data_IF_062246353198
#
_entry.id   IF_062246353198
#
_cell.length_a   1.000
_cell.length_b   1.000
_cell.length_c   1.000
_cell.angle_alpha   90.00
_cell.angle_beta   90.00
_cell.angle_gamma   90.00
#
_symmetry.space_group_name_H-M   'P 1'
#
loop_
_entity.id
_entity.type
_entity.pdbx_description
1 polymer ?
#
# COMPACT_ATOMS: atom_id res chain seq x y z
N UNK A 1 51.04 -2.13 61.97
CA UNK A 1 50.17 -0.71 61.27
C UNK A 1 50.50 0.10 60.07
N UNK A 2 51.02 -0.40 59.45
CA UNK A 2 51.49 0.11 57.85
C UNK A 2 50.66 -0.21 57.06
N UNK A 3 49.85 -0.94 56.36
CA UNK A 3 49.59 -1.37 54.85
C UNK A 3 47.99 -1.65 54.81
N UNK A 4 47.67 -0.18 55.01
CA UNK A 4 45.82 -0.15 54.74
C UNK A 4 44.94 1.46 53.91
N UNK A 5 45.98 2.33 53.11
CA UNK A 5 46.08 3.80 52.90
C UNK A 5 46.11 3.39 51.84
N UNK A 6 46.43 2.56 50.94
CA UNK A 6 46.52 2.78 49.32
C UNK A 6 45.30 2.02 48.56
N UNK A 7 44.91 1.79 49.15
CA UNK A 7 43.84 0.07 48.37
C UNK A 7 42.72 1.32 48.38
N UNK A 8 41.86 2.36 48.66
CA UNK A 8 40.78 2.89 48.27
C UNK A 8 41.02 3.87 47.41
N UNK A 9 42.15 4.26 47.02
CA UNK A 9 42.15 5.37 45.96
C UNK A 9 42.21 4.81 44.15
N UNK A 10 42.41 3.28 44.10
CA UNK A 10 42.13 2.77 42.65
C UNK A 10 40.52 2.17 42.29
N UNK A 11 40.10 2.40 42.86
CA UNK A 11 38.53 1.94 42.98
C UNK A 11 37.96 2.88 41.90
N UNK A 12 38.12 4.07 42.22
CA UNK A 12 37.32 5.51 41.89
C UNK A 12 37.91 5.76 40.79
N UNK A 13 39.13 6.01 39.97
CA UNK A 13 39.63 5.86 39.04
C UNK A 13 39.69 4.49 38.16
N UNK A 14 39.32 3.30 38.27
CA UNK A 14 38.65 2.17 38.15
C UNK A 14 37.56 2.37 37.11
N UNK A 15 36.69 2.84 38.29
CA UNK A 15 35.23 3.11 38.09
C UNK A 15 35.03 4.20 36.87
N UNK A 16 35.65 4.96 36.98
CA UNK A 16 35.56 6.01 35.72
C UNK A 16 36.07 5.88 34.08
N UNK A 17 37.12 4.90 34.11
CA UNK A 17 37.67 4.67 32.98
C UNK A 17 36.84 3.33 32.31
N UNK A 18 35.95 2.47 33.24
CA UNK A 18 34.92 1.65 32.60
C UNK A 18 33.87 2.65 32.24
N UNK A 19 33.16 3.44 32.46
CA UNK A 19 32.24 4.47 32.27
C UNK A 19 32.56 5.40 30.90
N UNK A 20 33.82 5.51 31.08
CA UNK A 20 34.14 5.87 29.27
C UNK A 20 34.57 4.76 28.07
N UNK A 21 34.60 3.47 28.05
CA UNK A 21 34.26 2.89 27.44
C UNK A 21 32.93 2.20 26.45
N UNK A 22 31.46 2.49 27.53
CA UNK A 22 30.23 2.51 26.95
C UNK A 22 29.65 3.85 26.82
N UNK A 23 30.02 4.32 26.20
CA UNK A 23 29.98 5.82 25.66
C UNK A 23 28.95 5.12 24.33
N UNK A 24 27.98 5.03 24.09
CA UNK A 24 27.39 4.57 22.94
C UNK A 24 27.64 5.82 21.60
N UNK A 25 28.57 5.10 21.05
CA UNK A 25 28.74 5.67 19.66
C UNK A 25 27.57 5.81 19.18
N UNK A 26 26.38 7.34 19.30
CA UNK A 26 25.57 7.43 18.42
C UNK A 26 26.38 7.83 16.80
N UNK A 27 26.73 6.61 16.27
CA UNK A 27 26.61 7.20 14.67
C UNK A 27 25.64 7.85 14.43
N UNK A 28 25.74 9.28 14.36
CA UNK A 28 24.30 9.84 13.74
C UNK A 28 24.19 9.49 11.94
N UNK A 29 22.89 8.45 12.17
CA UNK A 29 22.56 8.38 10.79
C UNK A 29 23.06 9.65 9.74
N UNK A 30 23.82 9.14 8.61
CA UNK A 30 23.97 10.05 7.62
C UNK A 30 22.08 10.01 7.12
N UNK A 31 22.13 11.43 7.01
CA UNK A 31 20.79 11.45 6.80
C UNK A 31 20.12 10.73 5.28
N UNK A 32 19.02 10.39 5.29
CA UNK A 32 18.46 9.77 3.90
C UNK A 32 18.88 10.96 2.41
N UNK A 33 18.93 10.80 1.52
CA UNK A 33 19.13 11.50 0.76
C UNK A 33 17.93 11.85 -0.30
N UNK A 34 16.35 10.75 0.12
CA UNK A 34 15.34 11.26 0.30
C UNK A 34 14.63 12.29 0.89
N UNK A 35 14.05 13.48 0.57
CA UNK A 35 13.29 14.37 1.22
C UNK A 35 11.53 13.63 2.14
N UNK A 36 11.51 12.76 1.52
CA UNK A 36 10.13 11.86 2.14
C UNK A 36 10.15 10.99 2.02
N UNK A 37 10.27 9.69 2.94
CA UNK A 37 10.98 8.46 2.93
C UNK A 37 9.42 8.03 3.89
N UNK A 38 9.65 6.67 4.06
CA UNK A 38 8.99 5.70 4.78
C UNK A 38 9.33 4.44 4.34
N UNK A 39 9.64 3.55 5.92
CA UNK A 39 9.53 1.90 5.95
C UNK A 39 8.66 1.50 6.46
N UNK A 40 7.81 0.74 5.69
CA UNK A 40 6.29 -0.02 6.57
C UNK A 40 6.34 -1.15 7.00
N UNK A 41 6.14 -1.66 7.97
CA UNK A 41 5.93 -3.28 7.85
C UNK A 41 4.19 -3.51 6.45
N UNK A 42 4.28 -4.01 5.72
CA UNK A 42 3.77 -4.18 4.59
C UNK A 42 2.25 -4.92 5.01
N UNK A 43 2.13 -5.81 6.66
CA UNK A 43 1.16 -6.50 6.99
C UNK A 43 0.51 -5.63 7.47
N UNK A 44 1.01 -5.00 8.26
CA UNK A 44 0.16 -4.27 9.48
C UNK A 44 0.01 -2.86 8.92
N UNK A 45 0.52 -2.18 8.01
CA UNK A 45 0.64 -0.49 7.84
C UNK A 45 1.30 -0.03 8.94
N UNK A 46 2.01 -0.77 9.90
CA UNK A 46 3.17 0.26 10.92
C UNK A 46 3.88 0.76 10.33
N UNK A 47 4.58 2.23 10.49
CA UNK A 47 5.78 3.12 10.00
C UNK A 47 6.66 2.15 11.12
N UNK A 48 8.06 1.74 10.11
CA UNK A 48 9.07 1.49 10.98
C UNK A 48 9.82 2.44 11.23
N UNK A 49 10.05 3.07 9.87
CA UNK A 49 10.63 4.45 10.03
C UNK A 49 10.51 5.48 8.80
N UNK A 50 10.12 7.31 9.14
CA UNK A 50 9.60 7.92 8.14
C UNK A 50 10.73 9.16 8.17
N UNK A 51 10.30 9.97 7.47
CA UNK A 51 10.85 11.06 7.10
C UNK A 51 9.79 12.21 6.52
N UNK A 52 8.88 12.74 7.16
CA UNK A 52 8.18 13.82 5.99
C UNK A 52 6.94 12.61 5.42
N UNK A 53 7.25 11.62 6.16
CA UNK A 53 6.19 10.63 5.34
C UNK A 53 4.64 10.80 4.81
N UNK A 54 3.98 11.61 5.46
CA UNK A 54 2.80 12.01 5.31
C UNK A 54 2.81 13.97 4.72
N UNK A 55 3.69 14.14 4.18
CA UNK A 55 3.90 15.36 3.07
C UNK A 55 3.64 14.98 1.75
N UNK A 56 2.05 15.85 1.39
CA UNK A 56 2.01 15.53 0.02
C UNK A 56 2.70 16.26 -1.05
N UNK A 57 2.93 15.39 -1.95
CA UNK A 57 4.48 15.92 -3.18
C UNK A 57 3.88 15.05 -4.52
N UNK A 58 4.44 15.53 -5.20
CA UNK A 58 4.51 15.19 -7.16
C UNK A 58 5.29 13.48 -6.83
N UNK A 59 4.71 12.71 -7.29
CA UNK A 59 4.91 11.18 -7.32
C UNK A 59 5.62 10.70 -8.48
N UNK A 60 5.34 11.72 -9.87
CA UNK A 60 5.96 11.03 -10.97
C UNK A 60 5.13 9.86 -11.08
N UNK A 61 6.28 9.22 -12.28
CA UNK A 61 5.79 7.56 -12.82
C UNK A 61 5.47 6.16 -11.71
N UNK A 62 5.54 6.87 -10.29
CA UNK A 62 5.33 5.68 -9.52
C UNK A 62 4.17 5.50 -9.68
N UNK A 63 2.88 6.76 -10.09
CA UNK A 63 1.62 6.69 -10.20
C UNK A 63 1.16 5.19 -11.28
N UNK A 64 2.12 4.64 -11.88
CA UNK A 64 2.14 3.56 -13.05
C UNK A 64 1.60 2.22 -11.94
N UNK A 65 1.87 2.01 -10.84
CA UNK A 65 1.32 1.07 -9.91
C UNK A 65 -0.13 1.16 -9.82
N UNK A 66 -0.83 2.25 -8.94
CA UNK A 66 -2.42 2.42 -9.82
C UNK A 66 -2.39 1.99 -10.75
N UNK A 67 -1.94 2.54 -11.80
CA UNK A 67 -3.00 2.28 -13.00
C UNK A 67 -2.46 0.44 -13.50
N UNK A 68 -1.66 0.30 -13.10
CA UNK A 68 -1.48 -1.43 -12.89
C UNK A 68 -2.18 -2.00 -12.57
N UNK A 69 -2.64 -1.87 -11.22
CA UNK A 69 -3.47 -2.43 -10.28
C UNK A 69 -4.61 -2.31 -10.87
N UNK A 70 -5.29 -1.22 -11.10
CA UNK A 70 -7.06 -0.78 -11.43
C UNK A 70 -7.22 -1.67 -12.79
N UNK A 71 -6.06 -1.48 -13.83
CA UNK A 71 -6.26 -2.13 -15.11
C UNK A 71 -6.42 -4.02 -14.68
N UNK A 72 -5.61 -4.52 -13.51
CA UNK A 72 -5.78 -5.72 -13.14
C UNK A 72 -7.30 -6.22 -12.75
N UNK A 73 -7.68 -5.40 -11.92
CA UNK A 73 -8.58 -5.86 -11.03
C UNK A 73 -10.28 -5.58 -12.42
N UNK A 74 -9.85 -4.58 -13.15
CA UNK A 74 -11.44 -4.57 -14.15
C UNK A 74 -11.15 -5.01 -15.26
N UNK A 75 -10.51 -5.57 -15.75
CA UNK A 75 -9.87 -6.17 -17.47
C UNK A 75 -9.84 -7.27 -17.76
N UNK A 76 -10.33 -8.34 -18.60
CA UNK A 76 -9.63 -9.37 -19.17
C UNK A 76 -7.91 -8.98 -19.81
N UNK A 77 -6.99 -9.51 -19.27
CA UNK A 77 -5.54 -9.46 -19.85
C UNK A 77 -5.04 -9.98 -21.32
N UNK A 78 -6.27 -10.10 -22.04
CA UNK A 78 -6.00 -10.85 -23.03
C UNK A 78 -7.28 -10.30 -24.08
N UNK A 79 -7.70 -9.39 -23.98
CA UNK A 79 -8.29 -8.16 -24.78
C UNK A 79 -7.39 -7.25 -26.05
N UNK A 80 -7.95 -6.75 -26.69
CA UNK A 80 -7.40 -5.89 -27.55
C UNK A 80 -7.33 -4.52 -27.24
N UNK A 81 -6.30 -3.62 -27.01
CA UNK A 81 -6.15 -2.35 -26.74
C UNK A 81 -5.66 -2.02 -28.16
N UNK A 82 -6.43 -0.62 -28.66
CA UNK A 82 -5.83 0.03 -29.61
C UNK A 82 -5.39 2.03 -29.01
N UNK A 83 -4.60 1.94 -29.81
CA UNK A 83 -3.84 3.63 -29.63
C UNK A 83 -4.69 4.52 -30.21
N UNK A 84 -4.75 5.35 -29.22
CA UNK A 84 -5.72 6.88 -29.91
C UNK A 84 -4.64 7.88 -30.52
N UNK A 85 -5.17 8.90 -30.94
CA UNK A 85 -3.79 10.13 -31.37
C UNK A 85 -3.60 10.47 -29.79
N UNK A 86 -4.16 10.67 -29.44
CA UNK A 86 -4.07 11.15 -27.74
C UNK A 86 -2.68 10.41 -27.01
N UNK A 87 -2.79 9.05 -26.74
CA UNK A 87 -1.44 7.92 -26.42
C UNK A 87 -0.73 8.30 -27.15
N UNK A 88 -0.79 8.28 -28.12
CA UNK A 88 0.61 7.90 -29.26
C UNK A 88 1.25 9.86 -29.22
N UNK A 89 0.45 10.84 -28.71
CA UNK A 89 1.34 12.19 -28.69
C UNK A 89 2.39 12.82 -26.97
N UNK A 90 1.57 11.66 -26.38
CA UNK A 90 2.45 11.45 -24.85
C UNK A 90 3.74 11.70 -24.85
N UNK A 91 4.19 12.97 -24.30
CA UNK A 91 5.63 13.02 -23.90
C UNK A 91 6.72 11.66 -23.81
N UNK A 92 8.28 12.32 -23.87
CA UNK A 92 8.98 10.66 -23.12
C UNK A 92 8.95 10.87 -21.60
N UNK A 93 9.13 9.40 -21.44
CA UNK A 93 9.53 8.06 -22.30
C UNK A 93 8.44 7.72 -23.03
N UNK A 94 8.74 6.69 -23.76
CA UNK A 94 7.74 6.15 -24.79
C UNK A 94 7.62 4.98 -25.08
N UNK A 95 6.57 4.24 -25.35
CA UNK A 95 6.85 2.58 -26.43
C UNK A 95 6.91 3.50 -27.81
N UNK A 96 6.91 4.23 -27.90
CA UNK A 96 6.27 4.84 -29.43
C UNK A 96 5.36 4.34 -30.65
N UNK A 97 4.36 3.83 -29.53
CA UNK A 97 3.51 3.78 -30.30
C UNK A 97 2.61 4.36 -31.22
N UNK A 98 2.01 3.84 -32.56
CA UNK A 98 1.21 4.94 -33.05
C UNK A 98 -0.38 4.90 -33.00
N UNK A 99 -0.77 5.62 -33.72
CA UNK A 99 -2.57 6.15 -33.88
C UNK A 99 -2.93 4.64 -34.78
N UNK A 100 -3.71 3.63 -34.03
CA UNK A 100 -4.47 2.47 -34.74
C UNK A 100 -3.49 1.45 -34.24
N UNK A 101 -2.43 1.36 -33.93
CA UNK A 101 -1.74 0.19 -33.65
C UNK A 101 -2.17 -0.38 -32.28
N UNK A 102 -2.25 -1.84 -32.78
CA UNK A 102 -3.36 -2.70 -31.58
C UNK A 102 -2.37 -3.42 -31.17
N UNK A 103 -2.31 -3.71 -29.49
CA UNK A 103 -1.54 -4.76 -28.62
C UNK A 103 -2.66 -5.66 -27.58
N UNK A 104 -2.73 -6.79 -27.32
CA UNK A 104 -3.02 -7.45 -26.25
C UNK A 104 -2.97 -6.77 -25.46
N UNK A 105 -3.47 -6.08 -24.37
CA UNK A 105 -3.38 -5.53 -23.07
C UNK A 105 -2.16 -5.82 -22.15
N UNK A 106 -2.08 -7.12 -22.09
CA UNK A 106 -1.22 -7.68 -21.31
C UNK A 106 -0.19 -7.26 -21.44
N UNK A 107 0.75 -7.00 -22.57
CA UNK A 107 1.77 -6.70 -22.44
C UNK A 107 2.37 -5.12 -23.43
N UNK A 108 1.12 -4.59 -23.20
CA UNK A 108 1.35 -3.18 -22.27
C UNK A 108 1.90 -3.29 -20.71
N UNK A 109 1.30 -3.87 -20.10
CA UNK A 109 1.38 -3.91 -18.08
C UNK A 109 2.58 -4.23 -18.57
N UNK A 110 3.60 -4.82 -19.13
CA UNK A 110 5.34 -5.12 -18.75
C UNK A 110 5.39 -3.74 -19.77
N UNK A 111 5.51 -2.86 -21.00
CA UNK A 111 5.62 -1.62 -21.47
C UNK A 111 5.80 -0.62 -20.24
N UNK A 112 4.21 -0.86 -19.27
CA UNK A 112 4.34 0.73 -18.46
C UNK A 112 5.26 0.12 -17.16
N UNK A 113 5.55 -0.89 -16.66
CA UNK A 113 6.04 -1.61 -15.76
C UNK A 113 7.56 -1.16 -15.45
N UNK A 114 8.13 -2.15 -16.91
CA UNK A 114 9.68 -2.31 -17.23
C UNK A 114 10.28 -0.67 -17.41
N UNK A 115 9.84 -0.20 -18.54
CA UNK A 115 10.29 0.83 -19.67
C UNK A 115 9.78 2.13 -18.55
N UNK A 116 8.73 2.06 -18.22
CA UNK A 116 7.75 3.40 -17.76
C UNK A 116 7.03 4.20 -18.86
N UNK A 117 6.61 3.39 -20.21
CA UNK A 117 5.96 4.40 -21.22
C UNK A 117 4.96 5.40 -20.76
N UNK A 118 4.85 6.61 -21.25
CA UNK A 118 3.68 7.18 -20.87
C UNK A 118 2.48 7.28 -21.83
N UNK A 119 2.96 6.91 -22.82
CA UNK A 119 2.12 6.51 -23.76
C UNK A 119 1.13 4.73 -23.45
N UNK A 120 1.81 4.02 -22.75
CA UNK A 120 1.41 2.39 -22.54
C UNK A 120 0.48 2.85 -21.31
N UNK A 121 0.81 4.00 -20.61
CA UNK A 121 -0.25 4.40 -19.42
C UNK A 121 -1.63 4.89 -20.09
N UNK A 122 -1.35 5.77 -20.74
CA UNK A 122 -2.60 6.21 -21.72
C UNK A 122 -3.80 5.05 -22.39
N UNK A 123 -2.81 4.19 -23.57
CA UNK A 123 -3.50 3.40 -23.56
C UNK A 123 -4.15 2.36 -23.05
N UNK A 124 -3.76 2.19 -21.98
CA UNK A 124 -4.19 1.12 -20.89
C UNK A 124 -5.26 2.09 -20.24
N UNK A 125 -5.41 2.95 -19.73
CA UNK A 125 -6.11 4.23 -19.06
C UNK A 125 -7.88 4.63 -19.86
N UNK A 126 -7.16 4.58 -21.49
CA UNK A 126 -8.34 4.74 -22.33
C UNK A 126 -9.27 3.44 -22.63
N UNK A 127 -8.42 2.38 -22.67
CA UNK A 127 -8.77 0.81 -23.28
C UNK A 127 -9.82 0.50 -22.67
N UNK A 128 -9.51 0.37 -21.10
CA UNK A 128 -10.32 0.26 -19.75
C UNK A 128 -11.10 0.68 -19.11
N UNK A 129 -10.89 2.20 -19.50
CA UNK A 129 -12.11 2.89 -19.67
C UNK A 129 -13.73 2.64 -20.56
N UNK A 130 -12.86 2.64 -21.65
CA UNK A 130 -13.99 2.41 -22.64
C UNK A 130 -14.45 0.70 -22.42
N UNK A 131 -13.64 -0.43 -22.06
CA UNK A 131 -14.09 -1.29 -21.83
C UNK A 131 -15.26 -1.59 -20.87
N UNK A 132 -15.06 -1.17 -19.44
CA UNK A 132 -15.74 -0.92 -18.48
C UNK A 132 -17.10 -0.58 -19.04
N UNK A 133 -17.15 1.22 -19.89
CA UNK A 133 -18.38 1.95 -20.53
C UNK A 133 -19.31 0.36 -21.15
N UNK A 134 -18.75 -0.44 -22.08
CA UNK A 134 -19.42 -1.47 -22.57
C UNK A 134 -19.85 -2.45 -21.57
N UNK A 135 -19.33 -2.56 -20.62
CA UNK A 135 -19.63 -3.56 -19.62
C UNK A 135 -20.75 -3.24 -18.81
N UNK A 136 -20.92 -1.35 -18.58
CA UNK A 136 -21.83 -1.04 -17.11
C UNK A 136 -22.53 -0.06 -18.20
N UNK A 137 -23.82 -0.19 -18.20
CA UNK A 137 -24.41 0.96 -19.04
C UNK A 137 -24.88 1.85 -18.24
N UNK A 138 -24.84 1.95 -16.80
CA UNK A 138 -25.10 3.44 -15.97
C UNK A 138 -23.73 4.00 -16.57
N UNK A 139 -22.76 4.03 -16.36
CA UNK A 139 -21.46 5.40 -16.62
C UNK A 139 -21.63 5.72 -18.69
N UNK A 140 -22.83 5.23 -19.40
CA UNK A 140 -22.93 5.59 -20.83
C UNK A 140 -23.06 7.28 -21.04
N UNK A 141 -23.69 7.62 -19.41
CA UNK A 141 -24.51 9.16 -19.89
C UNK A 141 -23.11 10.40 -20.15
N UNK A 142 -22.18 9.79 -19.72
CA UNK A 142 -20.99 10.50 -19.90
C UNK A 142 -20.16 10.69 -21.35
N UNK A 143 -20.44 9.21 -21.87
CA UNK A 143 -19.48 8.94 -23.38
C UNK A 143 -20.86 8.87 -24.45
N UNK A 144 -21.38 10.67 -24.65
CA UNK A 144 -22.37 10.37 -25.87
C UNK A 144 -21.95 10.52 -27.08
N UNK A 145 -20.12 9.96 -27.08
CA UNK A 145 -19.93 10.10 -28.32
C UNK A 145 -19.66 8.61 -28.93
N UNK A 146 -19.34 7.93 -27.76
CA UNK A 146 -20.00 6.10 -28.46
C UNK A 146 -20.53 5.50 -28.54
N UNK A 147 -20.96 5.50 -29.86
CA UNK A 147 -22.04 4.94 -30.28
C UNK A 147 -22.70 3.21 -30.04
N UNK A 148 -21.04 2.56 -30.20
CA UNK A 148 -21.64 1.19 -30.49
C UNK A 148 -20.93 0.64 -28.58
N UNK A 149 -21.37 0.44 -27.96
CA UNK A 149 -21.02 -0.51 -26.43
C UNK A 149 -20.59 -2.01 -26.45
N UNK A 150 -21.02 -3.11 -27.74
CA UNK A 150 -19.80 -4.10 -27.97
C UNK A 150 -18.34 -3.87 -28.31
N UNK A 151 -17.90 -4.30 -27.19
CA UNK A 151 -15.89 -3.60 -27.12
C UNK A 151 -15.46 -4.23 -28.89
N UNK A 152 -14.96 -2.63 -29.08
CA UNK A 152 -13.98 -2.89 -30.19
C UNK A 152 -13.30 -1.57 -30.19
N UNK A 153 -11.88 -2.36 -29.82
CA UNK A 153 -11.13 -1.26 -29.36
C UNK A 153 -10.61 0.40 -30.94
N UNK A 154 -10.66 -0.85 -31.66
CA UNK A 154 -10.50 0.28 -32.86
C UNK A 154 -11.34 1.67 -32.98
N UNK A 155 -12.28 1.84 -32.24
CA UNK A 155 -12.80 2.83 -32.06
C UNK A 155 -12.15 3.99 -31.79
N UNK A 156 -11.06 3.47 -30.55
CA UNK A 156 -10.43 4.67 -29.92
C UNK A 156 -9.05 5.07 -30.68
N UNK A 157 -9.07 5.16 -32.24
CA UNK A 157 -8.37 5.08 -33.39
C UNK A 157 -8.75 6.33 -33.92
N UNK A 158 -9.99 6.57 -33.76
CA UNK A 158 -10.98 7.77 -34.08
C UNK A 158 -11.41 8.68 -33.41
N UNK A 159 -11.19 8.63 -32.38
CA UNK A 159 -11.42 9.34 -30.95
C UNK A 159 -10.78 10.93 -31.29
N UNK A 160 -11.02 11.65 -30.63
CA UNK A 160 -10.45 12.92 -31.05
C UNK A 160 -9.66 13.68 -29.64
N UNK A 161 -9.21 14.39 -29.54
CA UNK A 161 -8.28 14.57 -28.48
C UNK A 161 -8.99 14.95 -26.63
N UNK A 162 -10.07 15.67 -26.45
CA UNK A 162 -11.10 15.85 -25.60
C UNK A 162 -11.98 14.47 -25.32
N UNK A 163 -12.39 13.96 -26.29
CA UNK A 163 -12.98 12.32 -26.16
C UNK A 163 -12.14 11.27 -24.94
N UNK A 164 -10.37 11.39 -25.79
CA UNK A 164 -9.21 10.62 -25.10
C UNK A 164 -9.73 10.93 -23.93
N UNK A 165 -9.10 12.70 -23.51
CA UNK A 165 -9.49 13.31 -21.91
C UNK A 165 -10.57 12.88 -20.80
N UNK A 166 -11.63 12.48 -21.40
CA UNK A 166 -12.93 11.94 -20.95
C UNK A 166 -13.05 10.31 -20.35
N UNK A 167 -12.15 9.89 -21.51
CA UNK A 167 -11.44 8.31 -20.97
C UNK A 167 -10.58 8.30 -20.30
N UNK A 168 -9.85 8.89 -20.00
CA UNK A 168 -8.69 9.31 -19.35
C UNK A 168 -9.20 9.64 -17.52
N UNK A 169 -10.22 10.58 -17.68
CA UNK A 169 -10.59 11.40 -16.52
C UNK A 169 -11.88 10.13 -15.67
N UNK A 170 -12.55 9.45 -16.65
CA UNK A 170 -13.03 8.29 -15.71
C UNK A 170 -12.08 6.98 -15.27
N UNK A 171 -10.80 6.75 -16.06
CA UNK A 171 -10.04 5.73 -15.45
C UNK A 171 -9.30 6.25 -14.22
N UNK A 172 -8.98 7.78 -14.46
CA UNK A 172 -8.47 8.55 -13.00
C UNK A 172 -9.60 8.72 -12.00
N UNK A 173 -10.74 8.53 -12.18
CA UNK A 173 -11.66 8.23 -11.16
C UNK A 173 -11.84 7.41 -10.62
N UNK A 174 -11.58 6.15 -11.09
CA UNK A 174 -11.63 4.71 -10.62
C UNK A 174 -10.13 4.49 -9.63
N UNK A 175 -8.99 5.42 -10.06
CA UNK A 175 -8.14 5.37 -9.43
C UNK A 175 -7.98 6.06 -8.02
N UNK A 176 -8.80 6.99 -8.01
CA UNK A 176 -9.18 7.80 -6.74
C UNK A 176 -10.03 7.07 -6.09
N UNK A 177 -11.15 6.45 -6.90
CA UNK A 177 -11.80 5.52 -5.72
C UNK A 177 -11.18 4.60 -5.12
N UNK A 178 -10.28 3.83 -5.96
CA UNK A 178 -9.13 2.85 -5.33
C UNK A 178 -8.62 3.70 -4.12
N UNK A 179 -7.92 4.89 -4.65
CA UNK A 179 -6.97 5.43 -3.20
C UNK A 179 -8.01 5.17 -2.07
N UNK A 180 -9.32 6.11 -1.83
CA UNK A 180 -10.43 5.91 -0.69
C UNK A 180 -10.62 4.40 -0.13
N UNK A 181 -10.73 3.47 -1.20
CA UNK A 181 -10.97 2.11 -0.76
C UNK A 181 -10.09 1.43 -0.03
N UNK A 182 -8.98 1.84 -0.09
CA UNK A 182 -7.07 1.29 0.58
C UNK A 182 -6.60 2.00 1.87
N UNK A 183 -7.77 3.13 1.68
CA UNK A 183 -7.97 4.35 2.90
C UNK A 183 -6.00 5.16 2.79
N UNK A 184 -5.99 5.50 1.60
CA UNK A 184 -4.57 6.50 1.28
C UNK A 184 -5.73 7.95 1.27
N UNK A 185 -4.87 8.40 2.65
CA UNK A 185 -5.40 9.94 2.80
C UNK A 185 -5.05 11.09 2.08
N UNK A 186 -3.92 10.80 1.63
CA UNK A 186 -3.67 12.32 0.79
C UNK A 186 -3.37 12.13 -0.19
N UNK A 187 -3.60 11.57 -1.34
CA UNK A 187 -3.45 11.07 -2.49
C UNK A 187 -4.54 11.44 -3.62
N UNK A 188 -4.13 11.99 -4.66
CA UNK A 188 -5.38 12.60 -5.89
C UNK A 188 -4.68 12.27 -7.19
N UNK A 189 -4.88 11.32 -7.80
CA UNK A 189 -4.72 11.14 -9.32
C UNK A 189 -5.47 12.21 -10.49
N UNK A 190 -4.79 12.69 -11.50
CA UNK A 190 -5.70 13.15 -12.88
C UNK A 190 -4.46 12.64 -13.74
N UNK A 191 -3.28 12.34 -14.00
CA UNK A 191 -2.87 11.40 -14.80
C UNK A 191 -2.99 9.99 -14.40
N UNK A 192 -2.66 9.17 -15.57
CA UNK A 192 -2.32 7.54 -15.30
C UNK A 192 -0.98 7.37 -15.47
N UNK A 193 -0.09 8.13 -16.17
CA UNK A 193 1.17 8.19 -16.36
C UNK A 193 2.36 8.64 -15.26
N UNK A 194 1.64 9.69 -14.38
CA UNK A 194 2.22 10.57 -13.19
C UNK A 194 3.23 11.50 -13.97
N UNK A 195 2.33 12.28 -14.48
CA UNK A 195 3.17 13.47 -15.30
C UNK A 195 2.71 14.68 -14.71
N UNK A 196 3.22 15.71 -14.17
CA UNK A 196 2.87 16.86 -12.88
C UNK A 196 1.43 17.04 -13.51
N UNK A 197 0.17 17.44 -13.10
CA UNK A 197 -1.20 17.95 -13.49
C UNK A 197 -1.29 18.61 -12.62
N UNK A 198 -2.46 19.57 -12.58
CA UNK A 198 -3.42 20.25 -11.77
C UNK A 198 -4.87 20.45 -12.14
N UNK A 199 -5.81 20.22 -11.12
CA UNK A 199 -7.25 20.60 -12.04
C UNK A 199 -7.21 21.71 -10.35
N UNK A 200 -9.09 22.16 -10.73
CA UNK A 200 -9.78 22.65 -9.99
C UNK A 200 -9.83 22.56 -8.07
N UNK A 201 -9.11 21.29 -8.43
CA UNK A 201 -9.46 20.84 -6.95
C UNK A 201 -7.84 20.27 -5.90
N UNK A 202 -7.25 20.21 -6.63
CA UNK A 202 -5.67 20.23 -6.29
C UNK A 202 -4.75 19.18 -7.29
N UNK A 203 -3.19 19.02 -6.63
CA UNK A 203 -2.19 18.74 -7.97
C UNK A 203 -2.22 17.20 -7.77
N UNK A 204 -1.87 16.30 -8.92
CA UNK A 204 -1.50 15.30 -8.97
C UNK A 204 -0.13 14.57 -7.96
N UNK A 205 -0.61 14.09 -6.42
CA UNK A 205 0.50 13.77 -5.29
C UNK A 205 -0.37 12.58 -4.95
N UNK A 206 1.06 12.50 -3.90
CA UNK A 206 0.80 11.35 -2.72
C UNK A 206 1.66 11.55 -1.95
N UNK A 207 2.01 10.70 -0.77
CA UNK A 207 2.83 10.83 0.48
C UNK A 207 3.56 9.97 0.11
N UNK A 208 4.61 9.58 0.93
CA UNK A 208 5.37 8.40 0.70
C UNK A 208 5.14 7.20 1.34
N UNK A 209 4.00 7.65 2.71
CA UNK A 209 3.13 6.31 3.53
C UNK A 209 2.46 6.02 2.29
N UNK A 210 1.17 6.37 1.85
CA UNK A 210 -0.20 6.16 0.70
C UNK A 210 1.12 5.54 -0.14
N UNK A 211 2.16 6.25 -0.72
CA UNK A 211 2.53 5.29 -1.83
C UNK A 211 3.23 3.84 -1.10
N UNK A 212 4.05 4.08 -0.22
CA UNK A 212 3.85 2.33 0.40
C UNK A 212 3.01 1.99 0.40
N UNK A 213 1.55 2.22 0.59
CA UNK A 213 0.68 1.41 1.15
C UNK A 213 -0.05 0.92 0.34
N UNK A 214 -0.17 1.72 -0.89
CA UNK A 214 -0.09 0.96 -2.72
C UNK A 214 0.48 0.86 -2.79
N UNK A 215 1.68 0.00 -2.83
CA UNK A 215 2.60 -1.01 -3.06
C UNK A 215 2.20 -2.19 -2.07
N UNK A 216 2.11 -2.15 -0.79
CA UNK A 216 1.39 -3.42 0.02
C UNK A 216 0.53 -3.80 -0.39
N UNK A 217 -0.80 -3.10 -1.06
CA UNK A 217 -1.82 -3.25 -1.71
C UNK A 217 -1.37 -3.97 -2.59
N UNK A 218 -0.69 -3.93 -3.49
CA UNK A 218 -0.56 -4.39 -5.18
C UNK A 218 -0.11 -5.85 -4.87
N UNK A 219 1.41 -5.99 -4.14
CA UNK A 219 1.92 -7.26 -4.26
C UNK A 219 1.35 -8.82 -3.51
N UNK A 220 0.10 -7.95 -2.63
CA UNK A 220 -1.34 -9.12 -3.35
C UNK A 220 -1.74 -9.85 -4.48
N UNK A 221 -1.49 -9.46 -4.99
CA UNK A 221 -2.02 -9.40 -6.86
C UNK A 221 -0.90 -9.72 -7.55
N UNK A 222 -1.00 -11.62 -7.89
CA UNK A 222 -0.39 -12.67 -8.49
C UNK A 222 0.46 -11.59 -9.97
N UNK A 223 -0.89 -11.25 -10.61
CA UNK A 223 -0.22 -10.96 -11.88
C UNK A 223 0.48 -9.65 -11.69
N UNK A 224 0.29 -8.75 -10.75
CA UNK A 224 1.26 -7.49 -10.49
C UNK A 224 2.85 -7.75 -10.43
N UNK A 225 2.17 -8.80 -9.16
CA UNK A 225 4.04 -9.59 -8.84
C UNK A 225 4.88 -10.30 -10.08
N UNK A 226 4.06 -10.74 -10.40
CA UNK A 226 4.89 -11.85 -11.96
C UNK A 226 5.12 -10.57 -13.26
N UNK A 227 4.17 -9.81 -13.25
CA UNK A 227 4.95 -8.14 -14.38
C UNK A 227 5.77 -7.51 -13.71
N UNK A 228 6.04 -7.08 -12.35
CA UNK A 228 6.78 -6.75 -12.10
C UNK A 228 8.33 -7.11 -11.80
N UNK A 229 8.49 -8.67 -11.59
CA UNK A 229 9.46 -9.61 -11.19
C UNK A 229 10.26 -9.68 -12.45
N UNK A 230 9.48 -9.56 -13.59
CA UNK A 230 10.15 -9.67 -15.06
C UNK A 230 11.18 -9.22 -15.54
N UNK A 231 12.23 -9.58 -15.82
CA UNK A 231 13.99 -9.04 -15.99
C UNK A 231 13.33 -8.31 -17.50
N UNK A 232 13.16 -9.16 -18.13
CA UNK A 232 12.92 -8.14 -19.72
C UNK A 232 11.97 -9.00 -20.47
N UNK A 233 11.20 -8.53 -21.65
CA UNK A 233 10.04 -9.20 -22.35
C UNK A 233 10.05 -8.25 -23.73
N UNK A 234 9.47 -9.19 -24.70
CA UNK A 234 9.85 -8.96 -25.84
C UNK A 234 8.31 -9.21 -26.36
N UNK A 235 8.06 -8.81 -27.13
CA UNK A 235 6.32 -8.83 -27.92
C UNK A 235 6.50 -7.67 -28.84
N UNK A 236 5.21 -8.30 -29.83
CA UNK A 236 4.93 -7.42 -31.18
C UNK A 236 3.17 -6.62 -31.09
N UNK A 237 2.91 -6.07 -31.87
CA UNK A 237 1.62 -5.79 -32.01
C UNK A 237 1.14 -6.59 -32.60
N UNK A 238 -0.20 -7.05 -32.52
CA UNK A 238 -1.42 -7.44 -32.97
C UNK A 238 -1.41 -7.96 -34.39
N UNK A 239 -0.57 -7.28 -35.29
CA UNK A 239 -0.09 -8.00 -36.78
C UNK A 239 1.16 -8.00 -37.47
N UNK A 240 2.09 -8.31 -35.91
CA UNK A 240 3.23 -8.66 -36.12
C UNK A 240 4.27 -7.66 -36.95
N UNK A 241 3.84 -6.49 -36.82
CA UNK A 241 4.50 -5.49 -37.95
C UNK A 241 5.96 -4.95 -36.84
N UNK A 242 5.26 -4.55 -35.74
CA UNK A 242 6.51 -3.77 -34.58
C UNK A 242 6.61 -4.60 -33.76
N UNK A 243 7.71 -5.02 -33.29
CA UNK A 243 8.74 -5.32 -32.64
C UNK A 243 9.23 -4.82 -31.52
N UNK A 244 9.26 -5.20 -30.31
CA UNK A 244 9.75 -4.56 -28.76
C UNK A 244 9.85 -5.37 -27.85
N UNK A 245 11.36 -4.50 -27.35
CA UNK A 245 12.18 -5.21 -26.30
C UNK A 245 11.92 -4.27 -24.95
N UNK A 246 11.53 -4.90 -24.06
CA UNK A 246 11.90 -4.39 -22.75
C UNK A 246 12.46 -4.63 -21.73
N UNK A 247 13.51 -3.86 -21.01
CA UNK A 247 14.40 -4.09 -19.64
C UNK A 247 13.79 -3.71 -18.40
N UNK A 248 13.66 -4.13 -17.68
CA UNK A 248 13.24 -3.81 -15.94
C UNK A 248 14.04 -2.81 -15.91
N UNK A 249 14.24 -1.16 -15.13
CA UNK A 249 14.58 -0.36 -14.70
C UNK A 249 14.89 -0.23 -13.42
N UNK A 250 14.25 -1.43 -12.30
CA UNK A 250 14.26 -1.30 -11.66
C UNK A 250 15.73 -2.65 -10.86
N UNK A 251 16.83 -1.87 -11.05
CA UNK A 251 18.16 -2.07 -10.51
C UNK A 251 18.23 -3.05 -8.99
N UNK A 252 17.48 -2.73 -8.07
CA UNK A 252 17.58 -3.55 -7.24
C UNK A 252 16.30 -4.41 -7.28
N UNK A 253 15.75 -4.94 -8.16
CA UNK A 253 14.81 -6.07 -8.79
C UNK A 253 15.98 -7.62 -8.59
N UNK A 254 15.10 -7.96 -7.13
CA UNK A 254 16.20 -9.49 -6.95
C UNK A 254 15.24 -10.23 -5.90
N UNK A 255 14.50 -11.03 -6.59
CA UNK A 255 13.79 -11.60 -5.93
C UNK A 255 14.27 -12.82 -4.71
N UNK A 256 15.49 -13.25 -5.31
CA UNK A 256 16.70 -13.77 -4.50
C UNK A 256 16.85 -13.78 -3.49
N UNK A 257 16.75 -12.38 -3.39
CA UNK A 257 17.64 -11.42 -2.06
C UNK A 257 16.18 -10.37 -1.26
N UNK A 258 15.24 -10.70 -2.01
CA UNK A 258 14.31 -10.72 -1.40
C UNK A 258 13.32 -9.00 -2.20
N UNK A 259 13.89 -8.60 -3.03
CA UNK A 259 13.15 -7.47 -3.43
C UNK A 259 12.14 -8.36 -4.65
N UNK A 260 11.53 -7.82 -4.41
CA UNK A 260 10.02 -8.83 -4.92
C UNK A 260 9.41 -7.86 -5.97
N UNK A 261 9.56 -6.15 -5.90
CA UNK A 261 8.60 -5.80 -6.82
C UNK A 261 9.05 -3.98 -6.57
N UNK A 262 8.93 -3.63 -7.37
CA UNK A 262 9.35 -1.44 -7.34
C UNK A 262 9.03 -0.86 -8.65
N UNK A 263 8.91 0.44 -8.72
CA UNK A 263 8.98 1.28 -9.72
C UNK A 263 9.46 2.54 -9.54
N UNK A 264 10.25 3.30 -10.36
CA UNK A 264 10.82 4.21 -10.32
C UNK A 264 10.01 5.42 -10.94
N UNK A 265 10.05 6.48 -10.43
CA UNK A 265 9.53 7.78 -11.35
C UNK A 265 10.52 9.04 -11.04
N UNK A 266 10.72 9.85 -12.15
CA UNK A 266 11.13 10.93 -12.43
C UNK A 266 10.62 12.39 -13.31
N UNK A 267 10.23 13.41 -12.62
CA UNK A 267 9.61 14.44 -12.75
C UNK A 267 10.69 16.02 -12.90
N UNK A 268 10.89 16.90 -13.25
CA UNK A 268 11.63 17.91 -12.59
C UNK A 268 11.17 18.37 -11.53
N UNK A 269 9.45 18.20 -11.14
CA UNK A 269 9.20 18.65 -9.65
C UNK A 269 9.38 17.46 -8.77
N UNK A 270 9.04 16.60 -9.48
CA UNK A 270 9.14 15.21 -8.13
C UNK A 270 10.13 14.69 -7.76
N UNK A 271 11.32 15.06 -8.73
CA UNK A 271 12.98 14.75 -8.70
C UNK A 271 12.68 13.05 -8.43
N UNK A 272 13.80 12.34 -8.38
CA UNK A 272 14.02 11.02 -7.77
C UNK A 272 12.91 10.44 -7.12
N UNK A 273 12.18 9.32 -7.98
CA UNK A 273 11.07 8.52 -7.07
C UNK A 273 11.46 7.46 -7.03
N UNK A 274 11.17 6.61 -5.80
CA UNK A 274 11.69 5.18 -6.03
C UNK A 274 10.48 4.52 -4.46
N UNK A 275 9.50 3.06 -4.78
CA UNK A 275 9.22 2.56 -3.81
C UNK A 275 9.26 1.24 -4.84
N UNK A 276 9.57 0.29 -3.39
CA UNK A 276 9.74 -1.25 -3.48
C UNK A 276 9.07 -1.93 -2.80
N UNK A 277 9.24 -3.66 -2.58
CA UNK A 277 8.91 -4.30 -1.63
C UNK A 277 9.66 -5.33 -1.60
N UNK A 278 10.03 -5.52 -0.34
CA UNK A 278 11.06 -6.47 0.26
C UNK A 278 10.52 -7.92 0.69
N UNK A 279 10.61 -8.90 0.57
CA UNK A 279 10.22 -9.88 1.13
C UNK A 279 11.08 -11.20 1.71
N UNK A 280 10.99 -11.58 2.94
CA UNK A 280 12.16 -12.74 3.30
C UNK A 280 10.82 -13.54 4.28
N UNK A 281 11.79 -14.63 4.71
CA UNK A 281 10.21 -15.74 4.91
C UNK A 281 9.65 -15.20 6.60
N UNK A 282 10.52 -14.18 7.04
CA UNK A 282 9.62 -13.16 8.41
C UNK A 282 9.00 -12.23 8.45
N UNK A 283 9.02 -11.45 6.95
CA UNK A 283 8.74 -10.28 6.89
C UNK A 283 8.47 -9.45 5.64
N UNK A 284 7.86 -8.98 5.29
CA UNK A 284 6.99 -8.11 4.47
C UNK A 284 7.13 -6.58 4.78
N UNK A 285 8.57 -5.61 3.43
CA UNK A 285 8.45 -4.42 3.96
C UNK A 285 7.45 -3.56 2.62
N UNK A 286 7.27 -2.42 2.79
CA UNK A 286 7.63 -1.15 1.52
C UNK A 286 8.32 -0.36 1.87
N UNK A 287 8.88 0.39 1.02
CA UNK A 287 10.26 1.16 0.99
C UNK A 287 9.59 2.47 0.32
N UNK A 288 9.01 3.74 0.15
CA UNK A 288 8.53 4.87 -0.65
C UNK A 288 9.83 5.75 -0.25
N UNK A 289 10.15 6.38 -0.94
CA UNK A 289 11.44 6.99 -1.46
C UNK A 289 10.79 8.55 -2.07
N UNK A 290 10.72 9.78 -2.17
CA UNK A 290 10.10 10.81 -2.75
C UNK A 290 11.16 11.92 -2.77
N UNK A 291 11.33 12.86 -3.88
CA UNK A 291 12.31 13.78 -4.29
C UNK A 291 13.60 12.95 -3.25
N UNK A 292 14.48 12.15 -3.93
CA UNK A 292 15.45 11.66 -3.56
C UNK A 292 16.68 12.02 -4.37
N UNK A 293 16.81 13.29 -4.38
CA UNK A 293 17.70 13.98 -5.55
C UNK A 293 17.27 14.43 -7.01
N UNK A 294 18.00 15.16 -7.81
CA UNK A 294 17.69 15.16 -8.60
C UNK A 294 18.91 15.20 -9.47
N UNK A 295 18.69 15.19 -10.87
CA UNK A 295 20.34 15.22 -11.84
C UNK A 295 21.41 16.08 -11.50
N UNK A 296 22.39 15.45 -11.26
CA UNK A 296 23.04 13.99 -11.62
C UNK A 296 22.66 12.91 -10.84
N UNK A 297 21.99 13.07 -9.88
CA UNK A 297 21.84 12.25 -8.40
C UNK A 297 21.21 10.82 -8.86
N UNK A 298 21.07 10.25 -9.85
CA UNK A 298 20.19 8.95 -10.18
C UNK A 298 20.14 7.92 -9.15
N UNK A 299 21.21 7.59 -8.22
CA UNK A 299 21.67 6.48 -7.56
C UNK A 299 21.35 6.67 -6.45
N UNK A 300 21.22 7.94 -5.83
CA UNK A 300 20.25 7.94 -4.28
C UNK A 300 19.60 6.72 -3.49
N UNK A 301 18.88 7.48 -4.60
CA UNK A 301 17.19 5.75 -4.36
C UNK A 301 17.97 4.76 -4.08
N UNK A 302 18.65 4.36 -4.71
CA UNK A 302 19.22 3.28 -4.37
C UNK A 302 20.20 2.47 -2.98
N UNK A 303 20.57 3.69 -2.77
CA UNK A 303 21.37 3.67 -1.57
C UNK A 303 20.30 3.69 -0.08
N UNK A 304 19.40 4.83 -0.32
CA UNK A 304 18.43 5.21 0.43
C UNK A 304 17.42 3.41 0.79
N UNK A 305 17.10 3.04 0.15
CA UNK A 305 16.28 2.00 -0.52
C UNK A 305 16.96 0.80 0.57
N UNK A 306 18.53 0.42 -0.12
CA UNK A 306 19.02 -0.59 1.25
C UNK A 306 19.34 -0.20 2.48
N UNK A 307 19.37 1.29 2.92
CA UNK A 307 19.88 1.55 4.34
C UNK A 307 18.62 1.29 4.74
N UNK A 308 17.50 1.42 4.13
CA UNK A 308 15.94 0.98 4.91
C UNK A 308 15.61 -0.10 4.80
N UNK A 309 15.50 -1.02 4.23
CA UNK A 309 15.55 -2.54 4.14
C UNK A 309 16.65 -2.68 4.90
N UNK A 310 18.02 -2.61 5.19
CA UNK A 310 19.13 -3.17 6.63
C UNK A 310 18.54 -2.90 7.89
N UNK A 311 17.09 -1.35 7.86
CA UNK A 311 17.03 -1.03 9.02
C UNK A 311 15.74 -2.13 9.39
N UNK A 312 15.08 -2.61 8.30
CA UNK A 312 13.93 -3.25 8.40
C UNK A 312 14.06 -4.60 9.34
N UNK A 313 15.28 -4.82 8.75
CA UNK A 313 15.80 -6.30 9.03
C UNK A 313 16.04 -6.45 10.60
N UNK A 314 16.24 -5.07 11.40
CA UNK A 314 16.19 -5.21 12.95
C UNK A 314 14.68 -5.94 13.56
N UNK A 315 14.07 -5.53 12.68
CA UNK A 315 12.59 -6.04 13.35
C UNK A 315 12.02 -7.65 13.50
N UNK A 316 11.41 -7.76 14.11
CA UNK A 316 10.78 -9.06 13.89
C UNK A 316 9.35 -9.02 14.23
N UNK A 317 8.69 -10.50 13.34
CA UNK A 317 7.84 -10.43 13.77
C UNK A 317 7.25 -11.35 15.38
N UNK A 318 6.27 -10.57 15.62
CA UNK A 318 5.74 -10.99 17.03
C UNK A 318 4.21 -11.37 16.72
N UNK A 319 4.03 -12.04 17.79
CA UNK A 319 2.60 -12.38 18.19
C UNK A 319 1.91 -11.73 19.44
N UNK A 320 0.73 -11.08 19.23
CA UNK A 320 0.25 -10.59 20.19
C UNK A 320 -0.53 -11.14 21.22
N UNK A 321 -1.18 -11.44 20.27
CA UNK A 321 -2.64 -12.62 20.72
C UNK A 321 -2.83 -13.27 20.01
N UNK A 322 -3.63 -14.59 20.43
CA UNK A 322 -3.97 -15.69 19.30
C UNK A 322 -5.62 -15.84 20.15
N UNK A 323 -6.23 -16.38 19.47
CA UNK A 323 -7.82 -16.64 20.34
C UNK A 323 -8.10 -17.27 20.99
N UNK A 324 -7.20 -17.63 22.02
CA UNK A 324 -7.14 -18.32 23.33
C UNK A 324 -7.39 -17.18 24.46
N UNK A 325 -7.34 -15.79 24.92
CA UNK A 325 -7.36 -14.61 25.29
C UNK A 325 -8.88 -14.57 25.20
N UNK A 326 -9.47 -14.71 26.63
CA UNK A 326 -10.80 -14.95 26.99
C UNK A 326 -11.23 -13.83 28.00
N UNK A 327 -12.15 -13.05 27.76
CA UNK A 327 -12.67 -12.15 29.10
C UNK A 327 -13.90 -12.35 29.45
N UNK A 328 -14.16 -12.19 30.75
CA UNK A 328 -14.77 -12.99 31.37
C UNK A 328 -16.12 -11.59 31.73
N UNK A 329 -16.96 -11.15 31.77
CA UNK A 329 -17.80 -10.25 31.81
C UNK A 329 -18.77 -10.68 32.18
N UNK A 330 -19.55 -9.94 33.45
CA UNK A 330 -20.79 -10.14 33.77
C UNK A 330 -22.25 -9.83 32.80
N UNK A 331 -23.11 -10.79 33.08
CA UNK A 331 -23.90 -10.54 32.23
C UNK A 331 -25.61 -10.86 33.21
N UNK A 332 -26.43 -9.37 33.02
CA UNK A 332 -27.79 -9.04 33.52
C UNK A 332 -28.68 -9.59 33.06
N UNK A 333 -29.48 -9.90 33.70
CA UNK A 333 -30.78 -11.09 33.24
C UNK A 333 -30.29 -12.13 32.03
N UNK A 334 -29.55 -12.26 32.39
CA UNK A 334 -29.09 -13.51 31.40
C UNK A 334 -29.19 -15.03 31.90
N UNK A 335 -29.57 -15.77 30.98
CA UNK A 335 -29.68 -17.74 31.72
C UNK A 335 -28.33 -17.62 32.27
N UNK A 336 -27.01 -17.35 31.84
CA UNK A 336 -25.86 -17.46 32.22
C UNK A 336 -24.94 -16.24 32.69
N UNK A 337 -24.59 -16.04 34.14
CA UNK A 337 -24.16 -15.09 34.96
C UNK A 337 -22.70 -14.48 34.02
N UNK A 338 -22.61 -14.69 33.30
CA UNK A 338 -21.10 -14.53 32.59
C UNK A 338 -20.93 -14.85 31.17
N UNK A 339 -20.55 -13.99 30.49
CA UNK A 339 -20.30 -13.81 29.11
C UNK A 339 -18.97 -13.85 28.96
N UNK A 340 -18.31 -15.00 27.93
CA UNK A 340 -16.83 -15.29 26.79
C UNK A 340 -16.72 -14.10 25.86
N UNK A 341 -16.21 -13.01 26.34
CA UNK A 341 -15.61 -12.53 24.76
C UNK A 341 -13.94 -12.43 24.55
N UNK A 342 -14.55 -12.98 23.20
CA UNK A 342 -12.67 -13.49 22.77
C UNK A 342 -12.73 -12.69 21.34
N UNK A 343 -11.28 -12.65 21.20
CA UNK A 343 -10.81 -11.67 19.55
C UNK A 343 -11.01 -11.97 18.65
N UNK A 344 -12.21 -11.26 17.70
CA UNK A 344 -11.95 -11.75 16.06
C UNK A 344 -10.98 -12.70 15.69
N UNK A 345 -9.49 -11.95 15.68
CA UNK A 345 -8.04 -12.20 14.93
C UNK A 345 -7.52 -12.26 16.22
N UNK A 346 -6.10 -12.51 15.14
CA UNK A 346 -4.80 -12.68 16.03
C UNK A 346 -3.89 -11.71 15.13
N UNK A 347 -3.33 -10.70 16.36
CA UNK A 347 -2.53 -9.64 15.57
C UNK A 347 -0.83 -10.45 15.59
N UNK A 348 -0.66 -9.78 14.60
CA UNK A 348 1.13 -9.90 14.76
C UNK A 348 1.02 -8.76 13.63
N UNK A 349 2.54 -7.98 14.01
CA UNK A 349 3.54 -7.12 13.54
C UNK A 349 4.64 -7.77 13.74
N UNK A 350 5.31 -6.16 12.69
CA UNK A 350 6.94 -6.53 12.72
C UNK A 350 7.29 -5.32 14.23
N UNK A 351 8.03 -6.05 15.44
CA UNK A 351 8.77 -5.04 16.03
C UNK A 351 10.02 -5.15 16.61
N UNK A 352 10.52 -4.11 16.96
CA UNK A 352 12.21 -4.41 17.82
C UNK A 352 12.30 -4.26 19.00
N UNK A 353 13.38 -4.71 20.10
CA UNK A 353 13.68 -4.76 21.33
C UNK A 353 13.39 -3.22 21.96
N UNK A 354 14.02 -2.63 21.12
CA UNK A 354 13.63 -0.80 21.64
C UNK A 354 11.85 -0.39 21.73
N UNK A 355 10.81 -1.26 21.33
CA UNK A 355 9.19 -1.20 21.05
C UNK A 355 9.11 -1.21 22.57
N UNK A 356 8.20 0.06 23.13
CA UNK A 356 7.15 -0.57 23.94
C UNK A 356 5.54 -0.49 23.11
N UNK A 357 5.02 -1.54 23.64
CA UNK A 357 4.02 -2.47 23.30
C UNK A 357 3.16 -2.20 24.51
N UNK A 358 1.69 -0.98 24.44
CA UNK A 358 0.72 -1.06 25.16
C UNK A 358 -0.05 -1.59 24.88
N UNK A 359 -0.92 -2.42 25.52
CA UNK A 359 -2.49 -3.33 25.40
C UNK A 359 -3.59 -2.76 25.90
N UNK A 360 -4.70 -2.21 25.50
CA UNK A 360 -5.69 -1.75 26.35
C UNK A 360 -7.14 -2.45 25.92
N UNK A 361 -7.71 -2.86 26.61
CA UNK A 361 -8.91 -3.58 26.62
C UNK A 361 -10.13 -2.65 26.86
N UNK A 362 -10.69 -2.16 26.25
CA UNK A 362 -11.82 -1.52 25.60
C UNK A 362 -13.41 -2.37 26.23
N UNK A 363 -13.83 -2.52 26.99
CA UNK A 363 -15.15 -3.87 27.45
C UNK A 363 -15.97 -3.31 28.48
N UNK A 364 -17.09 -3.36 28.35
CA UNK A 364 -18.08 -2.94 29.55
C UNK A 364 -17.90 -3.86 30.47
N UNK A 365 -18.02 -3.29 31.59
CA UNK A 365 -18.18 -3.87 33.01
C UNK A 365 -19.67 -5.10 33.23
N UNK A 366 -20.71 -4.60 32.50
CA UNK A 366 -21.61 -5.69 32.66
C UNK A 366 -22.46 -5.70 31.06
N UNK A 367 -22.94 -6.63 30.57
CA UNK A 367 -23.58 -6.95 29.65
C UNK A 367 -25.00 -7.53 29.56
N UNK A 368 -26.11 -6.62 28.98
CA UNK A 368 -27.65 -6.87 29.47
C UNK A 368 -28.04 -8.37 28.14
N UNK A 369 -28.73 -9.38 28.73
CA UNK A 369 -29.15 -10.33 27.87
C UNK A 369 -30.57 -9.67 27.22
N UNK A 370 -30.72 -10.16 25.89
CA UNK A 370 -30.29 -11.02 25.43
C UNK A 370 -28.50 -10.81 24.77
N UNK A 371 -27.42 -11.70 25.07
CA UNK A 371 -26.29 -11.41 24.15
C UNK A 371 -25.94 -12.19 22.96
N UNK A 372 -25.74 -11.43 22.13
CA UNK A 372 -26.04 -12.36 20.60
C UNK A 372 -23.94 -12.50 20.12
N UNK A 373 -24.21 -13.80 19.94
CA UNK A 373 -22.51 -13.92 19.58
C UNK A 373 -22.22 -13.10 18.13
N UNK A 374 -22.88 -12.85 17.52
CA UNK A 374 -22.75 -12.59 16.05
C UNK A 374 -22.15 -10.95 16.24
N UNK A 375 -22.28 -9.90 17.49
CA UNK A 375 -22.79 -8.86 18.08
C UNK A 375 -21.04 -8.56 18.73
N UNK A 376 -20.04 -7.01 18.32
CA UNK A 376 -19.21 -6.23 19.08
C UNK A 376 -19.53 -6.25 20.22
N UNK A 377 -18.54 -5.96 21.08
CA UNK A 377 -19.08 -5.73 22.87
C UNK A 377 -18.13 -5.32 23.29
N UNK A 378 -16.89 -5.00 22.72
CA UNK A 378 -16.00 -4.42 22.89
C UNK A 378 -14.50 -4.80 21.88
N UNK A 379 -13.48 -3.69 22.61
CA UNK A 379 -12.26 -3.69 21.36
C UNK A 379 -10.83 -4.24 22.50
N UNK A 380 -10.03 -4.67 21.72
CA UNK A 380 -8.53 -4.39 22.37
C UNK A 380 -7.78 -3.92 21.64
N UNK A 381 -7.09 -2.63 22.05
CA UNK A 381 -6.50 -1.48 20.72
C UNK A 381 -4.78 -1.65 21.63
N UNK A 382 -3.74 -1.45 20.49
CA UNK A 382 -2.81 -2.06 20.51
C UNK A 382 -1.84 -0.99 19.93
N UNK A 383 -1.04 -0.32 20.66
CA UNK A 383 -0.24 1.01 20.70
C UNK A 383 1.42 0.23 20.76
N UNK A 384 2.51 0.85 20.10
CA UNK A 384 3.44 1.04 19.94
C UNK A 384 4.15 2.20 20.17
N UNK A 385 4.98 2.33 21.17
CA UNK A 385 5.15 3.76 21.65
C UNK A 385 4.21 4.77 21.50
N UNK A 386 3.43 4.62 22.10
CA UNK A 386 2.30 5.47 22.07
C UNK A 386 1.40 5.55 20.31
N UNK A 387 1.93 5.23 19.70
CA UNK A 387 0.71 5.35 18.21
C UNK A 387 0.09 3.77 18.38
N UNK A 388 -1.30 3.96 18.03
CA UNK A 388 -2.24 3.51 17.62
C UNK A 388 -1.88 2.82 16.84
N UNK A 389 -1.26 0.91 16.88
CA UNK A 389 -1.53 -0.12 15.35
C UNK A 389 -2.78 -0.69 14.95
N UNK A 390 -3.46 -0.91 16.49
CA UNK A 390 -4.85 -1.90 15.39
C UNK A 390 -5.75 -2.01 16.46
N UNK A 391 -7.10 -1.99 16.11
CA UNK A 391 -8.06 -2.48 17.48
C UNK A 391 -8.84 -3.54 16.82
N UNK A 392 -8.81 -4.33 17.76
CA UNK A 392 -9.27 -6.07 17.44
C UNK A 392 -10.65 -5.86 18.01
N UNK A 393 -11.84 -6.51 17.56
CA UNK A 393 -13.27 -6.45 18.10
C UNK A 393 -12.91 -7.61 19.03
N UNK A 394 -14.17 -7.25 20.19
CA UNK A 394 -14.02 -8.95 20.82
C UNK A 394 -15.74 -9.19 20.67
N UNK A 395 -16.15 -10.71 20.53
CA UNK A 395 -17.18 -10.95 20.33
C UNK A 395 -17.61 -12.03 21.46
N UNK A 396 -18.85 -11.97 21.65
CA UNK A 396 -18.82 -13.12 22.25
C UNK A 396 -19.11 -14.44 21.69
N UNK A 397 -18.44 -15.45 22.79
CA UNK A 397 -18.10 -16.67 22.13
C UNK A 397 -19.48 -17.48 21.47
N UNK A 398 -20.46 -17.12 22.69
CA UNK A 398 -22.16 -17.69 22.79
C UNK A 398 -22.79 -16.53 22.32
N UNK A 399 -24.05 -16.70 22.24
CA UNK A 399 -25.40 -16.20 22.63
C UNK A 399 -26.11 -16.78 23.62
N UNK A 400 -26.45 -15.72 24.54
CA UNK A 400 -26.74 -16.33 25.90
C UNK A 400 -28.08 -15.65 26.15
N UNK A 401 -29.63 -16.09 26.20
CA UNK A 401 -30.76 -15.74 26.05
C UNK A 401 -31.18 -14.94 27.39
N UNK A 402 -32.41 -14.48 27.44
CA UNK A 402 -32.65 -13.51 28.42
C UNK A 402 -33.28 -14.67 29.59
N UNK A 403 -33.02 -14.42 30.93
CA UNK A 403 -33.90 -15.26 31.90
C UNK A 403 -35.15 -15.19 32.35
N UNK A 404 -35.95 -16.73 31.51
CA UNK A 404 -37.61 -16.04 31.49
C UNK A 404 -37.48 -16.65 32.90
N UNK A 405 -38.69 -15.37 33.55
CA UNK A 405 -39.37 -16.08 35.20
C UNK A 405 -40.46 -16.42 34.91
N UNK A 406 -40.74 -17.78 35.59
CA UNK A 406 -42.17 -18.21 35.86
C UNK A 406 -43.27 -17.44 35.95
N UNK A 407 -43.01 -16.56 36.08
CA UNK A 407 -43.85 -15.21 36.15
C UNK A 407 -44.41 -14.34 34.53
N UNK A 408 -43.40 -14.67 34.07
CA UNK A 408 -43.65 -14.08 32.67
C UNK A 408 -44.15 -15.07 31.76
N UNK A 409 -43.57 -16.15 31.83
CA UNK A 409 -45.00 -17.22 31.73
C UNK A 409 -46.15 -17.12 31.43
N UNK A 410 -46.51 -17.14 32.96
CA UNK A 410 -47.83 -17.16 33.50
C UNK A 410 -48.50 -15.51 32.42
N UNK A 411 -47.81 -14.45 32.77
CA UNK A 411 -48.87 -13.20 32.34
C UNK A 411 -48.71 -13.22 30.81
N UNK A 412 -47.93 -13.84 30.26
CA UNK A 412 -48.23 -14.04 28.40
C UNK A 412 -49.29 -15.27 27.61
N UNK A 413 -49.72 -16.09 28.78
CA UNK A 413 -50.89 -17.29 28.87
C UNK A 413 -52.44 -16.66 29.33
N UNK A 414 -52.20 -15.03 30.12
CA UNK A 414 -53.40 -14.49 30.44
C UNK A 414 -53.73 -13.19 29.43
N UNK A 415 -52.64 -12.89 29.18
CA UNK A 415 -53.04 -11.75 28.03
C UNK A 415 -53.25 -12.55 26.56
#
# INVERSE_FOLDING_TARGET
MKSFKNFLLIIPVLSLLVCCIFCPITTQAAGLYSKYSVLIDADSGRILSGSNETTAVSMASTTKIMTLIIALENCDKNFVATTSAYAASMPDVQLNAVTGEQFIINDLYYSLMLESHNDSAVIIAENTAYYLLCKNPSLRSETPFINNYNYDSSVLSEINHEQSEILVHIFTGLMNEKADDILLSDTYYITPNGLDAEDNYSFHHTTAYDLAKTMAYCINNQDFLYITQTVSKTFSDTTGRYHYQLNNKNRLLNPDEGIISGKTGFTNKAGYCYVCAYKDKDRTLCIALLACGWPPNKNYKWSDARYLIALGKQYSRQKYFNNEYTFYIPVSKGKNSFCELIPDCSIEFLACEDDSVTIQADIPEVLSAPVNSSQIYGAINIYVNDEPIRSISLKAKQSIPKKVHVLDIIRKIFQ
#
